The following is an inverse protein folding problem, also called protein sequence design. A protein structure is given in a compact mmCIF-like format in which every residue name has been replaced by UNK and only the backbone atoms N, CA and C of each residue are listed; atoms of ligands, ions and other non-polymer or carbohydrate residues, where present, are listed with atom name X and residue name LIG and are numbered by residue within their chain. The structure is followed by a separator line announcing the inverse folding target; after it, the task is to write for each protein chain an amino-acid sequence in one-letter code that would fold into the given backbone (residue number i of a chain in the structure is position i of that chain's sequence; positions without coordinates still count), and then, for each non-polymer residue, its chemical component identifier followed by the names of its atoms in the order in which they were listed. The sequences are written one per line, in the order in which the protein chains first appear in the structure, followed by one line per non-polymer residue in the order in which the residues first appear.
data_IF_766772124909
#
_entry.id   IF_766772124909
#
_cell.length_a   1.000
_cell.length_b   1.000
_cell.length_c   1.000
_cell.angle_alpha   90.00
_cell.angle_beta   90.00
_cell.angle_gamma   90.00
#
_symmetry.space_group_name_H-M   'P 1'
#
loop_
_entity.id
_entity.type
_entity.pdbx_description
1 polymer ?
#
# COMPACT_ATOMS: atom_id res chain seq x y z
N UNK A 1 -12.14 6.46 3.70
CA UNK A 1 -11.88 5.37 3.65
C UNK A 1 -10.59 5.04 2.84
N UNK A 2 -9.39 4.42 4.09
CA UNK A 2 -8.05 4.27 3.69
C UNK A 2 -7.68 3.03 2.42
N UNK A 3 -6.91 2.70 1.92
CA UNK A 3 -6.57 1.92 1.07
C UNK A 3 -5.16 1.21 1.40
N UNK A 4 -4.91 0.35 1.06
CA UNK A 4 -3.88 -0.80 1.52
C UNK A 4 -3.25 -1.09 0.22
N UNK A 5 -2.30 -0.97 -0.37
CA UNK A 5 -0.92 -0.97 -1.31
C UNK A 5 -0.03 -2.24 -0.80
N UNK A 6 -0.42 -3.06 -1.31
CA UNK A 6 0.57 -4.68 -0.80
C UNK A 6 1.31 -4.70 -1.65
N UNK A 7 2.83 -4.96 -1.72
CA UNK A 7 4.39 -4.88 -2.23
C UNK A 7 4.49 -6.35 -1.62
N UNK A 8 4.87 -6.91 -2.65
CA UNK A 8 6.21 -8.07 -2.60
C UNK A 8 7.00 -8.21 -1.99
N UNK A 9 7.94 -6.85 -1.96
CA UNK A 9 9.38 -6.44 -2.34
C UNK A 9 9.48 -5.41 -1.51
N UNK A 10 10.29 -5.32 -0.50
CA UNK A 10 11.01 -3.59 0.59
C UNK A 10 11.23 -2.94 -0.80
N UNK A 11 11.96 -3.38 -1.87
CA UNK A 11 12.40 -2.55 -2.81
C UNK A 11 11.16 -2.00 -3.64
N UNK A 12 10.20 -2.17 -3.78
CA UNK A 12 8.44 -1.65 -4.23
C UNK A 12 8.25 -1.09 -3.67
N UNK A 13 7.93 -1.43 -1.92
CA UNK A 13 7.33 -0.37 -0.96
C UNK A 13 8.12 0.92 -0.74
N UNK A 14 9.37 0.78 -1.10
CA UNK A 14 10.27 1.99 -1.12
C UNK A 14 10.27 3.22 -2.31
N UNK A 15 9.78 2.17 -3.36
CA UNK A 15 9.91 2.86 -4.84
C UNK A 15 8.40 3.78 -4.80
N UNK A 16 7.37 3.31 -3.70
CA UNK A 16 5.85 3.27 -3.81
C UNK A 16 6.32 4.70 -2.94
N UNK A 17 6.82 4.62 -1.56
CA UNK A 17 6.84 5.35 -0.37
C UNK A 17 7.19 6.74 -0.74
N UNK A 18 8.33 6.69 -1.82
CA UNK A 18 9.25 8.02 -2.64
C UNK A 18 8.19 8.47 -3.52
N UNK A 19 7.95 7.92 -3.94
CA UNK A 19 6.37 8.41 -5.14
C UNK A 19 5.59 9.31 -4.28
N UNK A 20 4.73 8.34 -3.06
CA UNK A 20 3.92 9.09 -2.55
C UNK A 20 4.24 10.94 -1.76
N UNK A 21 5.72 10.35 -1.33
CA UNK A 21 6.06 11.37 -0.72
C UNK A 21 6.20 12.61 -1.92
N UNK A 22 6.84 12.39 -3.15
CA UNK A 22 6.94 13.46 -3.93
C UNK A 22 5.38 14.44 -4.03
N UNK A 23 4.67 13.47 -4.41
CA UNK A 23 2.89 13.96 -5.00
C UNK A 23 2.37 14.76 -3.67
N UNK A 24 3.15 14.60 -2.67
CA UNK A 24 2.64 15.69 -0.93
C UNK A 24 1.00 14.70 -0.54
N UNK A 25 1.04 13.15 -1.15
CA UNK A 25 0.24 12.06 -0.26
C UNK A 25 0.85 11.54 0.45
N UNK A 26 -0.40 11.64 1.61
CA UNK A 26 -0.62 11.09 3.16
C UNK A 26 -0.49 9.35 3.01
N UNK A 27 0.37 9.12 3.99
CA UNK A 27 0.40 7.44 4.20
C UNK A 27 1.13 7.03 5.08
N UNK A 28 0.81 5.93 5.62
CA UNK A 28 1.57 5.02 6.93
C UNK A 28 2.10 3.72 6.02
N UNK A 29 3.10 2.95 6.70
CA UNK A 29 3.67 2.06 7.19
C UNK A 29 3.19 1.52 7.74
N UNK A 30 2.31 0.36 7.28
CA UNK A 30 1.40 -0.50 8.41
C UNK A 30 1.91 -2.07 8.29
N UNK A 31 1.62 -3.10 9.47
CA UNK A 31 2.11 -4.30 9.20
C UNK A 31 0.74 -4.91 8.27
N UNK A 32 0.83 -6.02 7.21
CA UNK A 32 -0.04 -6.94 6.69
C UNK A 32 -1.51 -7.46 7.89
N UNK A 33 -2.53 -6.25 7.37
CA UNK A 33 -3.51 -7.05 8.32
C UNK A 33 -3.41 -8.56 8.45
N UNK A 34 -3.83 -9.45 9.55
CA UNK A 34 -3.86 -11.05 9.53
C UNK A 34 -5.55 -11.78 8.30
N UNK A 35 -6.10 -11.09 8.42
CA UNK A 35 -7.10 -11.17 7.51
C UNK A 35 -6.73 -11.53 5.85
N UNK A 36 -5.53 -10.58 5.61
CA UNK A 36 -5.21 -10.99 4.00
C UNK A 36 -3.37 -11.79 3.94
N UNK A 37 -3.19 -12.14 4.99
CA UNK A 37 -1.52 -12.93 6.01
C UNK A 37 -1.81 -14.13 5.01
N UNK A 38 -2.79 -14.51 5.05
CA UNK A 38 -2.96 -16.55 4.37
C UNK A 38 -2.65 -16.31 3.02
N UNK A 39 -2.67 -15.18 2.15
CA UNK A 39 -2.47 -15.34 0.84
C UNK A 39 -1.08 -14.97 0.51
N UNK A 40 -0.77 -14.10 1.38
CA UNK A 40 0.70 -12.85 1.32
C UNK A 40 1.98 -12.80 1.94
N UNK A 41 2.28 -14.22 2.51
CA UNK A 41 3.28 -14.73 3.46
C UNK A 41 4.71 -13.63 2.72
N UNK A 42 4.74 -12.74 3.91
CA UNK A 42 5.94 -11.67 3.82
C UNK A 42 6.24 -10.75 3.32
N UNK A 43 4.58 -10.33 2.56
CA UNK A 43 4.47 -8.85 1.96
C UNK A 43 4.23 -7.84 3.44
N UNK A 44 4.30 -6.35 2.78
CA UNK A 44 4.58 -5.05 3.55
C UNK A 44 3.58 -4.12 2.77
N UNK A 45 3.24 -3.51 3.31
CA UNK A 45 1.79 -2.24 3.23
C UNK A 45 2.23 -1.10 3.36
N UNK A 46 1.28 0.09 2.82
CA UNK A 46 1.59 0.98 2.88
C UNK A 46 -0.24 1.83 2.84
N UNK A 47 -0.80 1.79 4.29
CA UNK A 47 -1.92 2.38 4.43
C UNK A 47 -2.03 4.17 3.61
N UNK A 48 -2.88 4.05 2.86
CA UNK A 48 -3.00 5.14 2.02
C UNK A 48 -4.38 6.05 2.02
N UNK A 49 -4.54 7.37 2.02
CA UNK A 49 -5.98 8.14 2.40
C UNK A 49 -6.49 8.68 1.26
N UNK A 50 -5.45 8.91 0.38
CA UNK A 50 -6.52 9.23 -1.26
C UNK A 50 -6.27 8.47 -1.70
N UNK A 51 -7.33 8.71 -3.08
CA UNK A 51 -7.61 7.65 -4.16
C UNK A 51 -6.52 8.16 -5.23
N UNK A 52 -6.41 9.42 -5.47
CA UNK A 52 -5.59 9.66 -6.51
C UNK A 52 -4.41 9.13 -6.75
N UNK A 53 -3.43 8.12 -5.23
CA UNK A 53 -2.64 7.04 -5.00
C UNK A 53 -3.20 5.80 -5.79
N UNK A 54 -3.88 5.26 -5.64
CA UNK A 54 -4.29 4.42 -6.59
C UNK A 54 -4.07 4.41 -8.01
N UNK A 55 -4.52 5.57 -8.72
CA UNK A 55 -4.25 5.88 -9.98
C UNK A 55 -2.41 6.15 -10.41
N UNK A 56 -1.61 5.90 -9.17
CA UNK A 56 -0.23 6.29 -9.76
C UNK A 56 0.34 4.96 -9.99
N UNK A 57 -0.19 3.51 -9.04
CA UNK A 57 0.44 2.66 -9.59
C UNK A 57 -0.45 1.51 -9.96
N UNK A 58 -0.06 1.40 -11.54
CA UNK A 58 -0.69 0.28 -12.69
C UNK A 58 0.04 -1.25 -11.84
N UNK A 59 0.30 -1.36 -11.07
CA UNK A 59 0.43 -3.21 -11.03
C UNK A 59 0.80 -3.68 -9.52
N UNK A 60 0.28 -2.56 -8.67
CA UNK A 60 -0.47 -3.23 -7.38
C UNK A 60 -2.09 -3.74 -6.94
N UNK A 61 -1.68 -5.16 -6.50
CA UNK A 61 -3.06 -5.81 -6.02
C UNK A 61 -3.56 -4.65 -4.36
N UNK A 62 -4.17 -4.05 -4.96
CA UNK A 62 -5.07 -2.64 -4.07
C UNK A 62 -6.31 -3.70 -3.22
N UNK A 63 -5.93 -3.77 -2.16
CA UNK A 63 -6.99 -4.43 -1.03
C UNK A 63 -7.71 -3.25 -0.63
N UNK A 64 -8.78 -3.18 -0.30
CA UNK A 64 -9.92 -2.35 0.33
C UNK A 64 -10.60 -2.90 1.58
N UNK A 65 -9.77 -2.24 2.95
CA UNK A 65 -10.25 -2.82 4.31
C UNK A 65 -11.44 -1.68 4.76
N UNK A 66 -12.41 -2.65 4.78
CA UNK A 66 -13.61 -2.12 5.46
C UNK A 66 -13.55 -1.92 6.83
N UNK A 67 -13.91 -0.92 7.67
CA UNK A 67 -13.66 -0.25 8.76
C UNK A 67 -14.38 -1.57 9.66
#
# INVERSE_FOLDING_TARGET
MPYLLLFKTMTKLYEAESILRREGIRFDMVPVPEEILDDMCGEMALKVWDREALEMFDEIKVVKVEE
#
